data_IF_962877795559
#
_entry.id   IF_962877795559
#
_cell.length_a   1.000
_cell.length_b   1.000
_cell.length_c   1.000
_cell.angle_alpha   90.00
_cell.angle_beta   90.00
_cell.angle_gamma   90.00
#
_symmetry.space_group_name_H-M   'P 1'
#
loop_
_entity.id
_entity.type
_entity.pdbx_description
1 polymer ?
#
# COMPACT_ATOMS: atom_id res chain seq x y z
N UNK A 1 -20.61 1.48 -8.41
CA UNK A 1 -19.67 2.20 -7.91
C UNK A 1 -19.41 2.02 -6.57
N UNK A 2 -18.31 0.93 -5.90
CA UNK A 2 -18.77 0.80 -4.69
C UNK A 2 -18.16 2.24 -3.69
N UNK A 3 -19.14 2.47 -3.12
CA UNK A 3 -19.22 3.68 -2.23
C UNK A 3 -18.09 4.07 -1.28
N UNK A 4 -17.18 3.06 -0.56
CA UNK A 4 -16.56 3.64 -0.16
C UNK A 4 -15.10 3.71 -0.93
N UNK A 5 -14.99 3.15 -2.26
CA UNK A 5 -14.01 3.44 -3.13
C UNK A 5 -14.00 5.13 -4.19
N UNK A 6 -15.23 5.77 -3.88
CA UNK A 6 -14.93 6.87 -3.99
C UNK A 6 -14.79 7.74 -2.95
N UNK A 7 -14.65 7.52 -2.15
CA UNK A 7 -13.99 8.36 -0.63
C UNK A 7 -12.76 8.31 -0.29
N UNK A 8 -12.00 7.52 -1.47
CA UNK A 8 -10.80 7.38 -1.11
C UNK A 8 -9.63 8.98 -1.58
N UNK A 9 -8.80 9.78 -0.95
CA UNK A 9 -8.57 8.76 0.50
C UNK A 9 -9.39 9.33 1.38
N UNK A 10 -9.47 8.47 2.85
CA UNK A 10 -10.25 8.55 3.75
C UNK A 10 -9.50 8.74 5.02
N UNK A 11 -9.64 10.04 5.55
CA UNK A 11 -9.14 10.54 7.18
C UNK A 11 -9.75 9.59 8.12
N UNK A 12 -8.94 8.76 8.61
CA UNK A 12 -8.89 7.55 9.97
C UNK A 12 -8.92 8.78 11.08
N UNK A 13 -8.57 9.78 11.41
CA UNK A 13 -7.83 10.27 12.87
C UNK A 13 -6.85 10.18 12.70
N UNK A 14 -6.04 10.81 14.04
CA UNK A 14 -4.82 10.86 14.80
C UNK A 14 -3.40 10.63 13.50
N UNK A 15 -3.72 11.74 12.88
CA UNK A 15 -2.73 11.55 11.08
C UNK A 15 -2.54 10.81 10.66
N UNK A 16 -4.08 9.63 10.63
CA UNK A 16 -3.84 7.98 9.68
C UNK A 16 -4.60 8.37 8.55
N UNK A 17 -4.21 8.17 7.34
CA UNK A 17 -4.81 8.19 6.05
C UNK A 17 -4.56 7.61 5.35
N UNK A 18 -5.99 6.12 4.95
CA UNK A 18 -6.54 5.49 4.14
C UNK A 18 -6.18 6.00 2.65
N UNK A 19 -5.06 5.32 1.80
CA UNK A 19 -4.74 5.72 0.30
C UNK A 19 -4.71 4.76 -0.64
N UNK A 20 -4.52 4.66 -1.57
CA UNK A 20 -4.25 3.84 -2.70
C UNK A 20 -2.76 3.86 -2.58
N UNK A 21 -1.86 2.80 -3.06
CA UNK A 21 -0.87 3.10 -3.09
C UNK A 21 -0.30 3.46 -4.66
N UNK A 22 1.13 3.96 -4.19
CA UNK A 22 1.97 4.48 -5.73
C UNK A 22 3.12 3.64 -5.60
N UNK A 23 3.80 4.04 -6.76
CA UNK A 23 5.16 3.16 -7.10
C UNK A 23 6.25 3.39 -6.31
N UNK A 24 5.97 4.81 -5.43
CA UNK A 24 7.05 5.34 -4.49
C UNK A 24 6.90 4.64 -3.13
N UNK A 25 5.67 3.90 -2.97
CA UNK A 25 5.58 2.94 -1.38
C UNK A 25 5.82 1.62 -1.55
N UNK A 26 6.52 1.12 -2.79
CA UNK A 26 6.78 -0.41 -3.08
C UNK A 26 7.85 -1.01 -1.81
N UNK A 27 8.50 0.08 -1.79
CA UNK A 27 9.68 -0.48 -0.68
C UNK A 27 9.51 -0.77 0.55
N UNK A 28 8.95 0.31 1.03
CA UNK A 28 7.94 0.13 2.74
C UNK A 28 7.08 0.07 2.40
N UNK A 29 6.45 -0.65 1.26
CA UNK A 29 4.71 -2.06 1.96
C UNK A 29 5.16 -3.32 1.66
N UNK A 30 6.65 -3.38 0.98
CA UNK A 30 7.09 -4.60 0.38
C UNK A 30 7.96 -5.12 2.48
N UNK A 31 8.39 -4.18 2.99
CA UNK A 31 8.90 -4.48 3.46
C UNK A 31 7.90 -4.78 5.12
N UNK A 32 7.12 -3.77 5.21
CA UNK A 32 5.83 -3.59 6.29
C UNK A 32 5.69 -5.55 6.13
N UNK A 33 5.17 -5.90 5.06
CA UNK A 33 4.18 -7.09 4.59
C UNK A 33 4.99 -8.19 4.93
N UNK A 34 6.98 -8.28 4.72
CA UNK A 34 7.32 -9.47 5.24
C UNK A 34 7.53 -9.32 6.71
N UNK A 35 7.68 -7.86 6.90
CA UNK A 35 7.46 -7.69 8.84
C UNK A 35 6.08 -9.01 9.34
N UNK A 36 4.70 -8.32 8.27
CA UNK A 36 3.73 -8.46 9.04
C UNK A 36 3.87 -10.02 8.94
N UNK A 37 3.73 -10.41 7.38
CA UNK A 37 3.43 -11.84 7.16
C UNK A 37 4.86 -12.77 7.47
N UNK A 38 5.53 -12.42 8.53
CA UNK A 38 6.85 -13.65 8.88
C UNK A 38 7.45 -14.41 7.68
N UNK A 39 7.60 -13.39 6.48
CA UNK A 39 8.27 -14.37 5.29
C UNK A 39 8.88 -13.36 4.29
N UNK A 40 10.23 -13.50 4.38
CA UNK A 40 10.98 -12.79 2.91
C UNK A 40 10.38 -12.76 1.37
N UNK A 41 9.62 -13.87 1.15
CA UNK A 41 8.58 -14.18 -0.09
C UNK A 41 7.74 -13.23 0.14
N UNK A 42 6.92 -12.11 0.67
CA UNK A 42 6.02 -11.56 0.94
C UNK A 42 6.40 -10.19 -0.07
N UNK A 43 7.85 -10.05 0.34
CA UNK A 43 8.57 -8.68 0.52
C UNK A 43 8.39 -9.01 -1.42
N UNK A 44 9.67 -10.01 -1.72
CA UNK A 44 9.65 -10.22 -3.24
C UNK A 44 8.19 -10.31 -3.93
N UNK A 45 7.11 -11.01 -3.59
CA UNK A 45 5.70 -10.61 -4.18
C UNK A 45 4.99 -9.10 -4.19
N UNK A 46 5.59 -8.36 -2.97
CA UNK A 46 5.01 -7.63 -2.92
C UNK A 46 5.58 -6.50 -4.08
N UNK A 47 6.54 -6.52 -4.27
CA UNK A 47 7.77 -5.71 -5.18
C UNK A 47 6.85 -5.79 -6.95
N UNK A 48 6.93 -7.52 -7.15
CA UNK A 48 6.76 -7.87 -8.17
C UNK A 48 5.23 -7.40 -8.75
N UNK A 49 4.46 -7.83 -7.50
CA UNK A 49 2.96 -6.96 -8.13
C UNK A 49 3.00 -5.68 -8.11
N UNK A 50 3.23 -5.00 -7.19
CA UNK A 50 3.07 -3.69 -7.73
C UNK A 50 4.17 -3.03 -8.57
N UNK A 51 5.65 -3.44 -9.21
CA UNK A 51 6.48 -3.35 -10.28
C UNK A 51 5.61 -2.11 -11.69
N UNK A 52 4.27 -2.29 -11.82
CA UNK A 52 3.68 -1.90 -12.95
C UNK A 52 4.37 -3.19 -14.47
N UNK A 53 5.38 -3.69 -13.98
CA UNK A 53 5.40 -4.87 -15.21
C UNK A 53 4.55 -5.90 -15.10
N UNK A 54 3.69 -6.32 -13.64
CA UNK A 54 2.43 -6.86 -13.73
C UNK A 54 1.78 -7.06 -14.42
N UNK A 55 1.50 -8.32 -14.98
CA UNK A 55 0.00 -8.18 -16.54
C UNK A 55 -0.97 -8.02 -15.75
N UNK A 56 -1.50 -7.75 -14.63
CA UNK A 56 -3.12 -7.90 -13.42
C UNK A 56 -2.56 -6.83 -12.71
N UNK A 57 -1.90 -6.45 -12.24
CA UNK A 57 -1.56 -5.53 -11.02
C UNK A 57 -0.88 -4.45 -10.90
N UNK A 58 -1.28 -3.64 -10.11
CA UNK A 58 -0.74 -2.32 -10.06
C UNK A 58 -0.83 -1.68 -9.01
N UNK A 59 0.31 -0.30 -8.13
CA UNK A 59 0.27 -0.51 -6.87
C UNK A 59 -0.81 0.23 -7.03
N UNK A 60 -1.67 1.16 -7.50
CA UNK A 60 -2.96 1.46 -7.18
C UNK A 60 -4.01 0.71 -6.69
N UNK A 61 -3.66 -0.65 -6.77
CA UNK A 61 -4.60 -1.95 -6.36
C UNK A 61 -4.29 -2.65 -5.18
N UNK A 62 -3.55 -1.80 -4.39
CA UNK A 62 -3.04 -1.53 -3.07
C UNK A 62 -3.47 -0.29 -2.10
N UNK A 63 -3.76 -0.68 -0.72
CA UNK A 63 -3.89 0.48 0.11
C UNK A 63 -3.19 0.26 0.86
N UNK A 64 -2.92 1.72 1.34
CA UNK A 64 -1.90 1.73 2.32
C UNK A 64 -2.68 3.23 3.77
N UNK A 65 -2.00 2.82 4.62
CA UNK A 65 -2.70 3.68 5.78
C UNK A 65 -1.15 4.55 6.21
N UNK A 66 -1.78 5.51 6.03
CA UNK A 66 0.22 6.44 5.92
C UNK A 66 -0.01 7.19 7.39
N UNK A 67 0.71 7.41 7.94
CA UNK A 67 0.79 8.11 8.91
C UNK A 67 1.43 9.57 8.53
N UNK A 68 0.21 10.95 8.39
CA UNK A 68 0.88 11.80 7.97
C UNK A 68 2.13 12.86 8.50
N UNK A 69 2.02 12.85 9.82
CA UNK A 69 3.12 13.28 10.87
C UNK A 69 4.68 12.72 10.41
N UNK A 70 4.60 11.20 10.16
CA UNK A 70 6.07 10.85 10.12
C UNK A 70 5.87 10.40 8.61
N UNK A 71 5.01 10.34 7.38
CA UNK A 71 5.73 9.81 6.26
C UNK A 71 5.27 8.57 6.62
N UNK A 72 5.21 7.70 7.09
CA UNK A 72 5.26 6.04 7.44
C UNK A 72 4.07 5.33 7.12
N UNK A 73 4.41 4.12 6.47
CA UNK A 73 3.16 2.86 6.61
C UNK A 73 3.36 1.97 7.60
#
# INVERSE_FOLDING_TARGET
>A
MNAILSQMPIDLGDNLLLRFATLDDIDELADFNARLHEGEDNAVSTRDLMSGAHPTCKASDFTIVEDTQTGKI
#
